data_IF_998961761740
#
_entry.id   IF_998961761740
#
_cell.length_a   1.000
_cell.length_b   1.000
_cell.length_c   1.000
_cell.angle_alpha   90.00
_cell.angle_beta   90.00
_cell.angle_gamma   90.00
#
_symmetry.space_group_name_H-M   'P 1'
#
loop_
_entity.id
_entity.type
_entity.pdbx_description
1 polymer ?
#
# COMPACT_ATOMS: atom_id res chain seq x y z
N UNK A 1 2.74 -1.58 -5.42
CA UNK A 1 2.28 -2.51 -4.19
C UNK A 1 1.13 -1.91 -3.37
N UNK A 2 0.79 -0.87 -3.06
CA UNK A 2 -0.20 -0.44 -2.21
C UNK A 2 -1.45 -0.49 -3.01
N UNK A 3 -1.87 0.12 -4.01
CA UNK A 3 -2.61 -0.44 -5.03
C UNK A 3 -3.05 -1.40 -5.41
N UNK A 4 -1.96 -2.54 -5.57
CA UNK A 4 -2.46 -4.00 -5.84
C UNK A 4 -2.76 -4.20 -4.47
N UNK A 5 -2.76 -4.56 -3.44
CA UNK A 5 -3.28 -4.81 -2.19
C UNK A 5 -4.51 -4.33 -1.71
N UNK A 6 -4.59 -3.09 -2.49
CA UNK A 6 -6.42 -2.40 -2.15
C UNK A 6 -6.98 -2.95 -3.22
N UNK A 7 -6.41 -3.44 -4.33
CA UNK A 7 -7.15 -4.26 -5.47
C UNK A 7 -7.89 -5.65 -5.07
N UNK A 8 -6.23 -6.27 -4.36
CA UNK A 8 -6.23 -7.85 -3.99
C UNK A 8 -7.77 -7.97 -2.97
N UNK A 9 -7.38 -7.14 -1.95
CA UNK A 9 -8.61 -6.86 -0.87
C UNK A 9 -10.17 -6.96 -1.44
N UNK A 10 -10.12 -6.17 -2.47
CA UNK A 10 -11.42 -6.28 -3.48
C UNK A 10 -11.59 -7.70 -4.30
N UNK A 11 -10.59 -7.96 -4.91
CA UNK A 11 -10.88 -9.51 -5.56
C UNK A 11 -11.49 -9.96 -4.68
N UNK A 12 -10.76 -10.33 -3.48
CA UNK A 12 -11.11 -11.54 -2.43
C UNK A 12 -12.30 -11.66 -2.39
N UNK A 13 -13.15 -10.22 -2.50
CA UNK A 13 -14.43 -10.84 -2.29
C UNK A 13 -15.31 -11.19 -3.62
N UNK A 14 -14.81 -11.20 -4.75
CA UNK A 14 -15.70 -12.00 -5.76
C UNK A 14 -14.70 -13.15 -6.17
N UNK A 15 -13.79 -13.72 -5.30
CA UNK A 15 -12.92 -14.92 -5.49
C UNK A 15 -12.07 -15.12 -4.24
N UNK A 16 -13.19 -15.64 -2.77
CA UNK A 16 -12.48 -15.98 -1.77
C UNK A 16 -11.61 -17.06 -1.76
N UNK A 17 -11.48 -18.21 -2.78
CA UNK A 17 -10.63 -19.67 -2.54
C UNK A 17 -9.60 -19.19 -3.66
N UNK A 18 -8.97 -18.23 -3.57
CA UNK A 18 -7.87 -17.26 -4.13
C UNK A 18 -7.01 -17.18 -4.06
N UNK A 19 -6.14 -17.09 -2.67
CA UNK A 19 -5.41 -16.63 -1.59
C UNK A 19 -5.03 -15.27 -2.00
N UNK A 20 -6.05 -14.33 -2.28
CA UNK A 20 -5.79 -12.87 -2.58
C UNK A 20 -5.30 -12.32 -1.10
N UNK A 21 -7.24 -12.79 -0.69
CA UNK A 21 -6.18 -11.66 1.18
C UNK A 21 -5.07 -11.94 1.55
N UNK A 22 -4.72 -13.50 1.51
CA UNK A 22 -3.56 -13.46 2.00
C UNK A 22 -2.18 -12.87 1.42
N UNK A 23 -2.47 -12.51 0.06
CA UNK A 23 -1.63 -11.73 -1.05
C UNK A 23 -1.55 -10.42 -0.66
N UNK A 24 -2.70 -10.05 -0.29
CA UNK A 24 -2.58 -8.34 0.00
C UNK A 24 -2.02 -8.18 1.14
N UNK A 25 -2.43 -8.92 2.01
CA UNK A 25 -1.78 -8.90 4.13
C UNK A 25 -0.27 -9.47 3.99
N UNK A 26 -0.11 -9.93 3.20
CA UNK A 26 1.69 -9.94 3.13
C UNK A 26 1.90 -8.84 2.54
N UNK A 27 1.53 -7.93 1.42
CA UNK A 27 2.00 -6.83 1.28
C UNK A 27 2.14 -5.45 1.96
N UNK A 28 0.93 -5.54 2.74
CA UNK A 28 0.09 -4.37 3.64
C UNK A 28 1.40 -4.44 5.16
N UNK A 29 1.79 -5.82 5.27
CA UNK A 29 2.41 -6.23 6.59
C UNK A 29 3.79 -5.71 6.25
N UNK A 30 4.26 -5.53 4.89
CA UNK A 30 5.85 -5.06 4.45
C UNK A 30 5.88 -3.42 3.78
N UNK A 31 4.43 -2.65 3.75
CA UNK A 31 4.66 -1.41 3.75
C UNK A 31 3.77 -0.97 4.97
N UNK A 32 4.06 -1.47 6.13
CA UNK A 32 3.48 -1.16 7.79
C UNK A 32 5.07 -1.21 8.25
N UNK A 33 5.82 -2.22 7.83
CA UNK A 33 7.33 -2.15 8.19
C UNK A 33 7.87 -0.89 8.36
N UNK A 34 9.08 -0.61 9.12
CA UNK A 34 10.00 0.43 9.45
C UNK A 34 10.84 0.48 7.81
N UNK A 35 10.93 -0.70 6.87
CA UNK A 35 11.18 -0.47 5.87
C UNK A 35 10.71 0.40 4.65
N UNK A 36 9.24 0.45 5.04
CA UNK A 36 8.41 1.20 3.81
C UNK A 36 7.72 2.57 4.53
N UNK A 37 7.18 2.00 5.81
CA UNK A 37 6.25 3.20 6.63
C UNK A 37 7.07 4.37 7.46
N UNK A 38 7.18 5.45 6.96
CA UNK A 38 7.73 6.41 7.50
C UNK A 38 7.67 6.55 9.16
N UNK A 39 8.24 7.30 10.20
CA UNK A 39 8.27 7.53 11.22
C UNK A 39 7.38 8.52 11.23
N UNK A 40 6.61 8.83 12.47
CA UNK A 40 5.92 9.96 12.68
C UNK A 40 6.50 11.40 12.78
N UNK A 41 6.16 12.30 12.28
CA UNK A 41 6.87 13.52 12.33
C UNK A 41 7.72 13.89 10.79
N UNK A 42 8.18 12.76 10.15
CA UNK A 42 9.07 12.55 9.51
C UNK A 42 8.22 12.52 8.19
N UNK A 43 9.13 12.26 6.78
CA UNK A 43 8.96 12.30 5.18
C UNK A 43 8.03 13.39 5.17
N UNK A 44 8.01 14.28 5.38
CA UNK A 44 7.14 15.99 4.87
C UNK A 44 5.70 15.16 4.93
N UNK A 45 5.53 14.33 6.21
CA UNK A 45 3.98 14.04 6.82
C UNK A 45 3.82 13.19 5.52
N UNK A 46 4.63 12.07 4.89
CA UNK A 46 3.91 11.46 3.93
C UNK A 46 3.80 10.04 4.78
N UNK A 47 3.20 9.00 4.41
CA UNK A 47 3.17 8.03 5.61
C UNK A 47 4.03 6.79 4.88
N UNK A 48 4.35 6.65 3.49
CA UNK A 48 4.94 5.50 2.92
C UNK A 48 6.26 6.22 2.15
N UNK A 49 7.40 5.47 1.84
CA UNK A 49 8.49 5.83 1.41
C UNK A 49 8.79 5.09 0.01
N UNK A 50 9.76 5.64 -0.46
CA UNK A 50 10.37 4.53 -1.46
C UNK A 50 8.92 4.08 -2.80
N UNK A 51 8.34 4.99 -3.24
CA UNK A 51 7.39 5.02 -4.76
C UNK A 51 8.73 5.72 -5.88
N UNK A 52 7.80 5.62 -6.78
CA UNK A 52 8.65 5.79 -8.09
C UNK A 52 7.55 6.68 -9.40
N UNK A 53 7.65 7.49 -9.44
CA UNK A 53 6.67 8.26 -10.18
C UNK A 53 7.23 7.75 -11.62
N UNK A 54 8.37 8.41 -12.50
CA UNK A 54 8.60 8.22 -13.85
C UNK A 54 10.02 7.89 -13.90
N UNK A 55 10.92 6.64 -13.69
CA UNK A 55 11.98 6.71 -13.85
C UNK A 55 12.63 7.12 -15.62
N UNK A 56 11.93 6.75 -16.85
CA UNK A 56 12.16 7.22 -17.65
C UNK A 56 12.67 8.74 -18.03
N UNK A 57 11.69 9.30 -16.93
CA UNK A 57 11.98 11.02 -17.22
C UNK A 57 13.27 11.39 -16.12
N UNK A 58 13.03 10.58 -15.19
CA UNK A 58 14.13 11.01 -14.06
C UNK A 58 13.57 11.66 -12.72
N UNK A 59 11.76 11.71 -13.44
CA UNK A 59 11.22 12.21 -12.09
C UNK A 59 10.66 11.41 -10.32
N UNK A 60 10.66 11.77 -9.66
CA UNK A 60 9.93 11.09 -8.74
C UNK A 60 10.97 9.82 -8.54
N UNK A 61 11.78 9.27 -8.30
CA UNK A 61 12.58 8.30 -7.71
C UNK A 61 12.79 8.45 -6.75
N UNK A 62 12.36 7.45 -5.70
CA UNK A 62 12.38 7.21 -4.44
C UNK A 62 12.71 7.50 -3.21
N UNK A 63 11.05 8.57 -3.75
CA UNK A 63 10.23 9.61 -2.86
C UNK A 63 8.95 9.15 -2.71
N UNK A 64 8.22 10.23 -1.51
CA UNK A 64 7.09 9.48 -1.18
C UNK A 64 6.20 9.99 -2.08
N UNK A 65 4.63 9.58 -2.32
CA UNK A 65 3.94 10.02 -3.20
C UNK A 65 2.88 10.14 -2.63
N UNK A 66 1.70 10.61 -2.92
CA UNK A 66 0.56 11.11 -2.53
C UNK A 66 -0.84 9.67 -2.34
N UNK A 67 -0.20 9.38 -3.51
CA UNK A 67 -1.34 8.10 -3.99
C UNK A 67 -0.71 6.68 -3.56
N UNK A 68 0.21 6.65 -3.35
CA UNK A 68 0.90 5.58 -2.83
C UNK A 68 -0.07 5.44 -0.78
N UNK A 69 0.18 6.61 -0.53
CA UNK A 69 -0.62 6.95 0.82
C UNK A 69 -1.46 6.70 0.85
N UNK A 70 -2.74 7.16 -0.14
CA UNK A 70 -4.39 7.02 -0.80
C UNK A 70 -4.62 5.17 -0.67
N UNK A 71 -3.96 4.79 -2.07
CA UNK A 71 -4.12 3.44 -1.88
C UNK A 71 -3.86 2.38 -0.33
N UNK A 72 -2.60 2.74 0.41
CA UNK A 72 -2.29 2.44 1.85
C UNK A 72 -3.51 2.64 2.81
N UNK A 73 -4.15 3.89 2.96
CA UNK A 73 -5.38 3.89 3.84
C UNK A 73 -6.10 3.05 3.25
N UNK A 74 -6.76 3.03 1.78
CA UNK A 74 -7.88 2.43 1.73
C UNK A 74 -7.58 1.23 1.90
N UNK A 75 -6.46 0.24 1.47
CA UNK A 75 -6.04 -1.22 1.58
C UNK A 75 -6.47 -1.37 3.13
N UNK A 76 -5.65 -0.31 4.40
CA UNK A 76 -6.20 -0.79 5.65
C UNK A 76 -7.21 -0.91 5.84
N UNK A 77 -8.72 0.18 5.26
CA UNK A 77 -9.73 0.18 5.11
C UNK A 77 -10.44 -1.06 4.63
N UNK A 78 -10.56 -1.48 3.88
CA UNK A 78 -10.68 -2.46 2.90
C UNK A 78 -10.19 -3.90 4.38
N UNK A 79 -9.59 -4.52 4.04
CA UNK A 79 -8.84 -4.86 5.22
C UNK A 79 -9.72 -5.40 6.58
N UNK A 80 -9.90 -3.95 7.34
CA UNK A 80 -10.96 -4.07 8.64
C UNK A 80 -12.18 -4.34 8.21
N UNK A 81 -12.66 -3.69 6.94
CA UNK A 81 -13.85 -3.98 6.44
C UNK A 81 -14.13 -5.65 6.27
N UNK A 82 -13.34 -6.49 6.02
CA UNK A 82 -13.15 -7.74 5.82
C UNK A 82 -13.12 -8.50 7.10
N UNK A 83 -12.32 -7.88 8.08
CA UNK A 83 -12.08 -8.72 9.46
C UNK A 83 -12.99 -8.37 10.33
N UNK A 84 -14.25 -7.64 10.07
CA UNK A 84 -15.51 -7.64 10.79
C UNK A 84 -16.25 -9.01 11.66
#
# INVERSE_FOLDING_TARGET
AACTASALYELSTYLPDKGYKETADRIMESLASPSYRAKVGTNGNFILMHSVGSIPHGAEIDVPLNYADYYFLEGLMRKRDLEK
#
